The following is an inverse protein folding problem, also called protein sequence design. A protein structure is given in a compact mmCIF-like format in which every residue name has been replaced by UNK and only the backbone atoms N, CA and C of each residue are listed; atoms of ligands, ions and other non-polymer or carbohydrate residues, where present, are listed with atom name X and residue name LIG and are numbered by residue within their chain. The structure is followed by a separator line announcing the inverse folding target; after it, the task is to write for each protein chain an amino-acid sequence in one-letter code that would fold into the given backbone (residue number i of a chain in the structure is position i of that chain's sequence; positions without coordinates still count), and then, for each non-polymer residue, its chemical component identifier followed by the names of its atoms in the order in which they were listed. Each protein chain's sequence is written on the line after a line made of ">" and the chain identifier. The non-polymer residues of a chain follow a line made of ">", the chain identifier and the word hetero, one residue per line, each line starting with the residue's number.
data_IF_492071041354
#
_entry.id   IF_492071041354
#
_cell.length_a   1.000
_cell.length_b   1.000
_cell.length_c   1.000
_cell.angle_alpha   90.00
_cell.angle_beta   90.00
_cell.angle_gamma   90.00
#
_symmetry.space_group_name_H-M   'P 1'
#
loop_
_entity.id
_entity.type
_entity.pdbx_description
1 polymer ?
#
# COMPACT_ATOMS: atom_id res chain seq x y z
N UNK A 1 -14.66 -4.93 12.53
CA UNK A 1 -14.44 -4.42 11.28
C UNK A 1 -13.32 -5.91 11.45
N UNK A 2 -13.27 -6.42 10.17
CA UNK A 2 -12.04 -7.72 9.77
C UNK A 2 -10.75 -6.86 9.11
N UNK A 3 -9.52 -7.24 9.11
CA UNK A 3 -8.11 -7.03 8.11
C UNK A 3 -8.22 -7.79 7.22
N UNK A 4 -7.40 -7.52 6.25
CA UNK A 4 -6.62 -8.05 5.42
C UNK A 4 -6.01 -9.36 5.98
N UNK A 5 -6.03 -10.27 5.48
CA UNK A 5 -4.72 -11.55 5.60
C UNK A 5 -3.36 -11.07 5.30
N UNK A 6 -2.44 -11.59 6.43
CA UNK A 6 -0.80 -10.99 6.24
C UNK A 6 -0.63 -11.92 5.02
N UNK A 7 0.36 -11.64 3.94
CA UNK A 7 0.69 -12.19 2.91
C UNK A 7 2.05 -12.68 3.28
N UNK A 8 2.74 -13.49 2.39
CA UNK A 8 4.18 -14.38 2.59
C UNK A 8 5.08 -13.02 1.80
N UNK A 9 6.24 -13.28 2.66
CA UNK A 9 7.16 -12.11 1.96
C UNK A 9 7.15 -12.35 0.34
N UNK A 10 7.16 -11.17 -0.40
CA UNK A 10 7.70 -11.67 -1.70
C UNK A 10 8.71 -11.90 -2.08
N UNK A 11 8.84 -13.16 -3.30
CA UNK A 11 10.40 -13.27 -4.01
C UNK A 11 10.93 -11.46 -4.47
N UNK A 12 10.10 -10.94 -4.64
CA UNK A 12 10.23 -9.43 -5.66
C UNK A 12 9.81 -8.30 -4.74
N UNK A 13 11.24 -7.70 -4.50
CA UNK A 13 10.40 -6.23 -3.72
C UNK A 13 10.60 -5.38 -4.83
N UNK A 14 11.59 -5.46 -5.42
CA UNK A 14 11.81 -3.96 -6.56
C UNK A 14 11.53 -4.19 -7.80
N UNK A 15 11.26 -4.11 -9.09
CA UNK A 15 11.08 -4.14 -10.10
C UNK A 15 12.01 -3.81 -11.29
N UNK A 16 12.56 -2.55 -10.76
CA UNK A 16 13.86 -2.24 -11.97
C UNK A 16 15.49 -3.15 -11.35
N UNK A 17 16.48 -3.33 -11.87
CA UNK A 17 17.73 -3.16 -11.50
C UNK A 17 18.33 -1.97 -10.88
N UNK A 18 19.18 -2.59 -10.22
CA UNK A 18 19.73 -0.97 -9.43
C UNK A 18 20.22 -0.01 -10.39
N UNK A 19 20.81 -0.74 -11.47
CA UNK A 19 21.53 0.02 -12.24
C UNK A 19 20.50 1.06 -13.13
N UNK A 20 19.75 0.97 -13.56
CA UNK A 20 18.50 1.29 -13.75
C UNK A 20 18.02 2.83 -13.00
N UNK A 21 18.06 2.29 -11.67
CA UNK A 21 17.37 3.37 -10.60
C UNK A 21 18.99 4.68 -10.81
N UNK A 22 20.01 3.83 -10.62
CA UNK A 22 20.80 4.95 -10.62
C UNK A 22 21.65 5.30 -11.85
N UNK A 23 21.00 5.07 -13.03
CA UNK A 23 20.86 6.03 -14.20
C UNK A 23 19.87 6.80 -13.99
N UNK A 24 18.71 6.71 -14.14
CA UNK A 24 17.24 7.64 -13.76
C UNK A 24 17.18 8.55 -13.02
N UNK A 25 17.19 7.77 -11.68
CA UNK A 25 16.76 8.60 -10.49
C UNK A 25 17.97 7.94 -9.51
N UNK A 26 19.33 8.61 -9.85
CA UNK A 26 20.61 8.01 -8.75
C UNK A 26 20.02 8.57 -6.73
N UNK A 27 19.57 9.98 -7.08
CA UNK A 27 18.29 10.39 -5.56
C UNK A 27 17.73 9.19 -4.89
N UNK A 28 17.25 8.28 -5.95
CA UNK A 28 16.34 7.20 -5.15
C UNK A 28 16.98 5.95 -5.01
N UNK A 29 18.45 6.07 -4.97
CA UNK A 29 19.38 4.66 -4.96
C UNK A 29 19.29 4.18 -3.46
N UNK A 30 19.36 4.82 -2.35
CA UNK A 30 18.78 4.86 -0.95
C UNK A 30 17.97 3.99 -0.60
N UNK A 31 16.65 4.62 -1.22
CA UNK A 31 15.11 3.59 -0.75
C UNK A 31 15.13 2.36 -1.77
N UNK A 32 16.03 2.42 -2.95
CA UNK A 32 16.45 0.99 -3.56
C UNK A 32 17.20 -0.05 -2.87
N UNK A 33 18.36 0.24 -2.31
CA UNK A 33 19.14 -0.38 -1.15
C UNK A 33 18.84 -1.39 -0.39
N UNK A 34 18.15 -0.07 0.75
CA UNK A 34 17.14 -0.33 1.96
C UNK A 34 15.79 -1.68 1.44
N UNK A 35 14.97 -1.29 0.16
CA UNK A 35 14.22 -2.59 -0.51
C UNK A 35 14.64 -3.56 -0.97
N UNK A 36 16.12 -3.54 -1.91
CA UNK A 36 16.15 -4.85 -1.91
C UNK A 36 17.12 -5.84 -1.17
N UNK A 37 17.08 -4.62 -0.07
CA UNK A 37 17.98 -5.54 1.33
C UNK A 37 17.10 -6.36 2.26
N UNK A 38 15.50 -5.92 2.03
CA UNK A 38 14.98 -6.38 3.27
C UNK A 38 15.10 -8.03 3.15
N UNK A 39 14.31 -8.87 4.35
CA UNK A 39 14.25 -10.05 4.45
C UNK A 39 13.12 -10.12 5.61
N UNK A 40 12.40 -11.62 5.24
CA UNK A 40 11.22 -12.00 5.78
C UNK A 40 10.82 -11.47 7.16
N UNK A 41 11.57 -11.47 7.84
CA UNK A 41 11.33 -11.02 9.58
C UNK A 41 12.40 -9.71 9.96
N UNK A 42 12.41 -9.22 8.45
CA UNK A 42 12.39 -7.66 9.03
C UNK A 42 11.26 -7.08 9.55
N UNK A 43 11.75 -5.96 10.28
CA UNK A 43 10.67 -5.02 10.83
C UNK A 43 10.98 -3.67 9.79
N UNK A 44 9.90 -3.82 8.97
CA UNK A 44 9.67 -2.58 8.02
C UNK A 44 9.82 -1.38 8.57
N UNK A 45 10.66 -0.36 8.41
CA UNK A 45 11.03 1.18 8.48
C UNK A 45 10.51 1.51 6.87
N UNK A 46 8.98 2.38 7.92
CA UNK A 46 8.01 3.21 7.03
C UNK A 46 9.16 4.14 6.38
N UNK A 47 10.20 4.93 7.01
CA UNK A 47 10.87 6.08 7.26
C UNK A 47 11.31 6.04 5.73
N UNK A 48 12.19 4.55 5.24
CA UNK A 48 13.11 4.16 4.56
C UNK A 48 12.81 4.55 3.05
N UNK A 49 11.36 4.65 2.80
CA UNK A 49 11.07 4.75 1.37
C UNK A 49 9.88 5.58 0.93
N UNK A 50 9.61 5.60 -0.16
CA UNK A 50 8.18 6.00 -0.41
C UNK A 50 6.88 4.78 -1.28
N UNK A 51 5.91 4.50 -1.06
CA UNK A 51 4.98 3.50 -1.67
C UNK A 51 5.04 3.98 -3.01
N UNK A 52 4.89 5.49 -3.21
CA UNK A 52 4.52 6.09 -4.47
C UNK A 52 5.89 5.46 -5.43
N UNK A 53 7.09 4.78 -4.75
CA UNK A 53 7.69 4.49 -5.93
C UNK A 53 7.62 3.62 -6.91
N UNK A 54 7.91 3.80 -8.05
CA UNK A 54 7.35 2.94 -9.58
C UNK A 54 8.48 2.12 -9.02
N UNK A 55 9.33 1.87 -7.99
CA UNK A 55 10.23 0.81 -8.35
C UNK A 55 10.07 -0.54 -7.65
N UNK A 56 8.49 -0.37 -6.47
CA UNK A 56 8.14 -1.43 -5.80
C UNK A 56 7.27 -2.21 -6.55
N UNK A 57 7.00 -3.66 -6.19
CA UNK A 57 6.29 -4.63 -6.74
C UNK A 57 5.12 -4.39 -6.46
N UNK A 58 3.69 -5.01 -7.15
CA UNK A 58 2.54 -5.36 -6.50
C UNK A 58 2.70 -6.19 -5.48
N UNK A 59 3.26 -7.55 -5.40
CA UNK A 59 3.45 -8.49 -4.46
C UNK A 59 3.75 -7.85 -3.06
N UNK A 60 4.83 -6.83 -3.02
CA UNK A 60 5.12 -5.97 -2.24
C UNK A 60 4.55 -5.29 -1.67
N UNK A 61 3.56 -4.41 -2.46
CA UNK A 61 2.27 -3.32 -1.74
C UNK A 61 1.45 -4.41 -1.60
N UNK A 62 0.87 -5.52 -1.91
CA UNK A 62 -0.09 -6.52 -1.32
C UNK A 62 0.55 -7.32 0.07
N UNK A 63 1.75 -7.45 0.36
CA UNK A 63 2.44 -7.70 1.50
C UNK A 63 2.26 -6.56 2.36
N UNK A 64 2.53 -5.39 2.06
CA UNK A 64 2.66 -4.34 3.19
C UNK A 64 1.31 -3.85 3.40
N UNK A 65 0.71 -3.68 2.46
CA UNK A 65 -1.30 -3.02 2.75
C UNK A 65 -1.67 -3.64 4.33
N UNK A 66 -1.73 -4.98 4.25
CA UNK A 66 -2.36 -5.74 5.73
C UNK A 66 -1.62 -5.39 6.66
N UNK A 67 -0.36 -4.93 6.83
CA UNK A 67 0.55 -4.38 7.93
C UNK A 67 0.34 -2.69 8.36
N UNK A 68 0.13 -1.88 6.71
CA UNK A 68 -0.08 -0.67 7.07
C UNK A 68 -1.55 -0.58 7.74
N UNK A 69 -2.34 -1.38 7.22
CA UNK A 69 -3.75 -1.53 7.80
C UNK A 69 -3.82 -1.34 9.33
N UNK A 70 -2.92 -2.23 10.27
CA UNK A 70 -3.22 -2.80 11.50
C UNK A 70 -2.49 -1.76 12.33
N UNK A 71 -1.06 -0.96 11.39
CA UNK A 71 -0.50 0.01 11.94
C UNK A 71 -1.23 1.22 12.10
N UNK A 72 -1.47 1.37 11.21
CA UNK A 72 -3.05 2.80 10.87
C UNK A 72 -4.06 2.46 12.50
N UNK A 73 -4.53 1.34 12.52
CA UNK A 73 -5.62 1.12 13.75
C UNK A 73 -4.92 1.44 15.18
N UNK A 74 -3.36 0.61 15.36
CA UNK A 74 -3.81 0.38 16.51
C UNK A 74 -2.24 0.81 16.82
N UNK A 75 -1.65 1.70 15.81
CA UNK A 75 -0.76 2.66 16.54
C UNK A 75 -0.45 3.72 15.07
N UNK A 76 -1.53 4.96 15.09
CA UNK A 76 -1.38 5.53 14.28
C UNK A 76 -0.37 6.85 14.32
N UNK A 77 -0.09 7.01 13.76
CA UNK A 77 1.10 8.14 13.26
C UNK A 77 1.07 8.66 11.89
N UNK A 78 1.55 10.29 11.70
CA UNK A 78 1.35 11.21 10.47
C UNK A 78 2.24 10.55 9.49
N UNK A 79 3.27 9.61 9.68
CA UNK A 79 3.99 8.97 8.82
C UNK A 79 3.37 7.94 8.09
N UNK A 80 2.17 6.76 8.79
CA UNK A 80 1.67 6.01 8.74
C UNK A 80 0.64 6.45 7.87
N UNK A 81 0.10 7.39 8.08
CA UNK A 81 -1.41 8.09 6.72
C UNK A 81 -0.15 8.07 5.96
N UNK A 82 0.24 8.62 5.72
CA UNK A 82 1.25 9.22 4.23
C UNK A 82 1.65 8.44 3.76
N UNK A 83 1.87 7.29 4.28
CA UNK A 83 2.19 5.55 3.66
C UNK A 83 0.55 4.76 3.34
N UNK A 84 -0.37 4.85 4.25
CA UNK A 84 -1.72 4.43 3.42
C UNK A 84 -1.96 5.26 2.52
N UNK A 85 -1.86 6.80 2.20
CA UNK A 85 -2.07 7.83 0.96
C UNK A 85 -1.49 7.39 -0.29
N UNK A 86 -0.17 7.55 0.26
CA UNK A 86 0.93 6.52 -0.92
C UNK A 86 0.16 5.48 -1.85
N UNK A 87 0.26 4.87 -0.63
CA UNK A 87 -0.50 3.10 -1.18
C UNK A 87 -1.69 3.41 -2.53
N UNK A 88 -2.67 4.12 -1.81
CA UNK A 88 -3.57 4.35 -2.20
C UNK A 88 -3.57 4.99 -4.03
N UNK A 89 -2.91 6.48 -4.12
CA UNK A 89 -2.38 7.03 -4.93
C UNK A 89 -1.68 5.63 -6.20
N UNK A 90 -0.84 4.63 -5.46
CA UNK A 90 -0.16 3.76 -6.38
C UNK A 90 -1.28 2.75 -6.93
N UNK A 91 -1.99 2.63 -6.11
CA UNK A 91 -3.02 1.52 -6.92
C UNK A 91 -4.06 2.25 -7.84
N UNK A 92 -4.44 3.52 -7.27
CA UNK A 92 -5.20 4.12 -8.31
C UNK A 92 -4.50 4.65 -9.51
N UNK A 93 -3.02 4.19 -9.74
CA UNK A 93 -3.21 4.68 -11.33
C UNK A 93 -3.10 3.53 -11.64
N UNK A 94 -3.37 3.74 -13.37
CA UNK A 94 -3.69 2.93 -14.04
C UNK A 94 -4.26 1.55 -13.87
N UNK A 95 -4.20 0.62 -14.16
CA UNK A 95 -4.88 -0.86 -13.73
C UNK A 95 -4.30 -1.62 -12.91
N UNK A 96 -3.23 -0.81 -11.83
CA UNK A 96 -2.97 -1.51 -10.94
C UNK A 96 -3.82 -1.64 -10.11
N UNK A 97 -4.70 -0.95 -9.51
CA UNK A 97 -6.10 -1.71 -8.24
C UNK A 97 -6.69 -3.06 -8.85
N UNK A 98 -7.25 -2.89 -10.41
CA UNK A 98 -7.48 -3.99 -10.72
C UNK A 98 -6.74 -5.38 -10.74
N UNK A 99 -5.41 -5.32 -11.26
CA UNK A 99 -4.40 -6.20 -11.23
C UNK A 99 -4.52 -6.40 -9.25
N UNK A 100 -3.80 -5.71 -8.59
CA UNK A 100 -4.47 -5.62 -7.14
C UNK A 100 -5.47 -6.63 -6.36
N UNK A 101 -6.95 -6.56 -6.81
CA UNK A 101 -7.72 -7.26 -6.44
C UNK A 101 -7.78 -8.86 -7.45
N UNK A 102 -7.11 -8.93 -8.45
CA UNK A 102 -6.91 -10.51 -8.68
C UNK A 102 -5.67 -11.22 -7.90
N UNK A 103 -5.14 -10.72 -6.90
CA UNK A 103 -3.82 -11.30 -6.12
C UNK A 103 -4.34 -11.60 -4.74
N UNK A 104 -5.75 -10.77 -4.74
CA UNK A 104 -6.42 -11.26 -3.27
C UNK A 104 -7.89 -11.73 -3.41
N UNK A 105 -7.83 -12.82 -2.26
CA UNK A 105 -9.20 -13.78 -2.23
C UNK A 105 -10.22 -13.25 -2.09
N UNK A 106 -11.70 -13.55 -2.20
CA UNK A 106 -13.22 -12.70 -2.14
C UNK A 106 -13.33 -12.44 -0.14
N UNK A 107 -12.77 -12.83 0.67
CA UNK A 107 -12.38 -12.68 1.98
C UNK A 107 -12.17 -11.23 1.97
N UNK A 108 -10.72 -11.20 1.62
CA UNK A 108 -10.15 -9.89 1.73
C UNK A 108 -10.79 -8.97 0.84
N UNK A 109 -11.54 -8.87 -0.39
CA UNK A 109 -11.88 -8.15 -1.20
C UNK A 109 -13.27 -7.67 0.11
N UNK A 110 -13.78 -8.42 0.73
CA UNK A 110 -14.85 -7.97 1.13
C UNK A 110 -14.38 -7.10 3.12
N UNK A 111 -13.42 -8.05 2.97
CA UNK A 111 -12.32 -6.84 4.19
C UNK A 111 -12.17 -5.86 3.56
N UNK A 112 -11.41 -5.09 2.36
CA UNK A 112 -10.93 -4.47 2.12
C UNK A 112 -11.95 -3.17 1.84
N UNK A 113 -12.91 -3.54 0.99
CA UNK A 113 -14.49 -3.12 1.38
C UNK A 113 -14.47 -2.05 2.37
N UNK A 114 -15.06 -3.43 3.50
CA UNK A 114 -15.30 -2.94 4.71
C UNK A 114 -14.18 -2.08 5.23
N UNK A 115 -12.86 -1.84 4.86
CA UNK A 115 -12.10 -0.79 5.82
C UNK A 115 -12.08 0.37 5.19
N UNK A 116 -12.38 0.44 3.57
CA UNK A 116 -12.48 1.57 2.79
C UNK A 116 -13.52 2.05 3.56
N UNK A 117 -15.33 1.82 3.57
CA UNK A 117 -16.15 2.17 4.11
C UNK A 117 -16.02 2.67 5.41
N UNK A 118 -15.05 2.19 6.35
CA UNK A 118 -14.96 2.55 7.47
C UNK A 118 -13.91 3.74 7.49
N UNK A 119 -12.75 4.22 6.42
CA UNK A 119 -12.34 5.15 6.41
C UNK A 119 -12.79 6.30 6.13
N UNK A 120 -13.90 6.31 5.19
CA UNK A 120 -15.07 7.35 5.15
C UNK A 120 -16.00 7.50 6.22
N UNK A 121 -16.08 6.99 7.18
CA UNK A 121 -16.78 7.43 8.24
C UNK A 121 -16.31 7.51 9.36
N UNK A 122 -14.23 6.93 9.35
CA UNK A 122 -13.80 7.61 10.51
C UNK A 122 -13.21 9.06 10.24
N UNK A 123 -12.65 9.52 9.03
CA UNK A 123 -12.55 10.66 8.49
C UNK A 123 -13.50 12.06 9.31
N UNK A 124 -14.69 11.60 9.43
CA UNK A 124 -15.97 12.90 10.19
C UNK A 124 -15.81 13.11 11.68
N UNK A 125 -14.68 12.11 12.34
CA UNK A 125 -14.68 11.78 13.36
C UNK A 125 -12.87 12.79 13.97
N UNK A 126 -12.19 12.17 13.31
CA UNK A 126 -10.66 13.10 12.70
C UNK A 126 -10.50 13.78 11.92
N UNK A 127 -9.66 14.86 11.27
CA UNK A 127 -9.38 15.08 10.25
C UNK A 127 -8.11 14.31 9.46
N UNK A 128 -8.31 13.39 8.59
CA UNK A 128 -7.68 12.08 8.46
C UNK A 128 -8.30 11.50 7.23
N UNK A 129 -8.04 12.09 5.80
CA UNK A 129 -7.13 11.13 5.03
C UNK A 129 -6.60 12.77 4.20
N UNK A 130 -5.58 12.78 3.84
CA UNK A 130 -5.26 13.72 2.56
C UNK A 130 -5.27 13.03 1.79
N UNK A 131 -5.57 11.33 1.41
CA UNK A 131 -5.80 11.15 0.64
C UNK A 131 -7.74 11.44 -0.24
N UNK A 132 -7.36 11.66 -1.48
CA UNK A 132 -8.84 11.85 -2.26
C UNK A 132 -9.84 11.30 -2.04
N UNK A 133 -10.92 11.64 -0.91
CA UNK A 133 -12.20 11.01 -0.87
C UNK A 133 -12.65 10.35 -2.32
N UNK A 134 -12.64 10.97 -3.41
CA UNK A 134 -12.67 10.85 -4.47
C UNK A 134 -12.50 8.80 -4.93
N UNK A 135 -10.87 9.36 -4.82
CA UNK A 135 -10.39 7.49 -4.57
C UNK A 135 -10.88 6.79 -4.34
N UNK A 136 -11.21 6.71 -2.58
CA UNK A 136 -11.72 5.73 -2.01
C UNK A 136 -12.97 5.31 -2.15
N UNK A 137 -13.79 6.85 -3.04
CA UNK A 137 -15.06 6.11 -3.35
C UNK A 137 -15.05 5.37 -4.53
N UNK A 138 -14.00 5.84 -5.28
CA UNK A 138 -14.14 5.24 -7.16
C UNK A 138 -13.34 3.74 -6.62
N UNK A 139 -12.12 3.22 -5.57
CA UNK A 139 -12.11 1.94 -4.94
C UNK A 139 -13.41 0.78 -4.91
N UNK A 140 -14.85 1.66 -4.10
CA UNK A 140 -15.38 1.67 -3.50
C UNK A 140 -16.42 0.71 -4.99
N UNK A 141 -16.95 1.73 -5.27
CA UNK A 141 -17.89 1.58 -6.83
C UNK A 141 -16.85 0.35 -7.16
N UNK A 142 -15.75 0.14 -7.43
CA UNK A 142 -15.42 -0.82 -8.20
C UNK A 142 -15.62 -1.95 -7.46
N UNK A 143 -15.18 -2.28 -6.40
CA UNK A 143 -15.53 -3.10 -5.44
C UNK A 143 -16.75 -3.84 -5.05
N UNK A 144 -17.93 -2.82 -5.20
CA UNK A 144 -19.01 -3.35 -4.89
C UNK A 144 -20.03 -3.86 -6.40
N UNK A 145 -19.56 -3.47 -7.35
CA UNK A 145 -19.45 -4.11 -8.94
C UNK A 145 -19.35 -5.84 -9.23
N UNK A 146 -18.33 -5.96 -8.45
CA UNK A 146 -17.65 -7.37 -8.63
C UNK A 146 -17.57 -8.26 -6.75
#
# INVERSE_FOLDING_TARGET
>A
MKFLKYKDFPQEIVIYPREYVFMTRPEDISEYDYLNGLKKDDIIDFSAFRLTSSDISLEFVSYLFPILQRKWHHSYCELIDDRIDELFLKLAYQDTFEKYLVMIDEEDRKSLLNWLCYLLKYEKEKPFVYGNIDEINSFIDYLDKY
#
